data_IF_528887919020
#
_entry.id   IF_528887919020
#
_cell.length_a   1.000
_cell.length_b   1.000
_cell.length_c   1.000
_cell.angle_alpha   90.00
_cell.angle_beta   90.00
_cell.angle_gamma   90.00
#
_symmetry.space_group_name_H-M   'P 1'
#
loop_
_entity.id
_entity.type
_entity.pdbx_description
1 polymer ?
#
# COMPACT_ATOMS: atom_id res chain seq x y z
N UNK A 1 1.83 -37.10 10.69
CA UNK A 1 1.10 -35.99 9.58
C UNK A 1 0.28 -35.02 11.11
N UNK A 2 1.20 -33.93 11.73
CA UNK A 2 0.23 -33.20 12.88
C UNK A 2 -0.58 -32.55 12.08
N UNK A 3 -1.94 -32.99 12.46
CA UNK A 3 -2.93 -32.07 12.58
C UNK A 3 -3.64 -31.42 13.74
N UNK A 4 -3.42 -29.74 12.50
CA UNK A 4 -3.68 -28.68 13.57
C UNK A 4 -4.66 -28.03 13.11
N UNK A 5 -4.99 -27.30 14.47
CA UNK A 5 -6.52 -27.58 15.04
C UNK A 5 -7.11 -26.18 14.79
N UNK A 6 -6.52 -25.31 13.98
CA UNK A 6 -7.41 -24.16 13.68
C UNK A 6 -6.89 -23.61 12.61
N UNK A 7 -8.10 -24.12 11.45
CA UNK A 7 -8.14 -23.02 10.19
C UNK A 7 -9.24 -22.01 10.70
N UNK A 8 -8.60 -21.03 10.53
CA UNK A 8 -8.79 -19.48 10.38
C UNK A 8 -9.27 -19.24 9.36
N UNK A 9 -10.02 -19.84 8.88
CA UNK A 9 -11.14 -19.44 7.49
C UNK A 9 -11.40 -18.02 7.68
N UNK A 10 -10.41 -17.03 7.75
CA UNK A 10 -10.60 -15.62 7.81
C UNK A 10 -11.27 -15.07 6.35
N UNK A 11 -12.51 -15.66 6.37
CA UNK A 11 -13.56 -15.31 4.75
C UNK A 11 -13.32 -13.96 5.57
N UNK A 12 -12.48 -13.21 4.52
CA UNK A 12 -12.11 -11.67 4.19
C UNK A 12 -10.53 -11.42 4.84
N UNK A 13 -9.59 -11.92 3.36
CA UNK A 13 -8.46 -11.66 4.12
C UNK A 13 -8.16 -10.20 3.42
N UNK A 14 -7.51 -9.60 4.29
CA UNK A 14 -7.57 -7.81 4.04
C UNK A 14 -5.82 -7.85 3.63
N UNK A 15 -5.57 -7.43 2.74
CA UNK A 15 -4.04 -7.26 2.45
C UNK A 15 -3.85 -6.24 3.23
N UNK A 16 -2.48 -6.28 3.70
CA UNK A 16 -1.57 -5.34 4.53
C UNK A 16 -0.94 -4.39 3.53
N UNK A 17 -0.77 -2.93 3.12
CA UNK A 17 -0.27 -2.37 2.28
C UNK A 17 0.45 -1.27 2.72
N UNK A 18 1.65 -0.40 2.40
CA UNK A 18 2.28 0.15 2.49
C UNK A 18 2.38 1.44 1.08
N UNK A 19 2.51 2.50 1.35
CA UNK A 19 1.93 3.79 0.31
C UNK A 19 3.10 4.75 0.80
N UNK A 20 4.45 4.84 -0.26
CA UNK A 20 5.77 5.52 0.17
C UNK A 20 5.26 6.60 -0.49
N UNK A 21 4.82 8.06 0.00
CA UNK A 21 4.73 9.28 -1.03
C UNK A 21 5.78 10.06 -1.16
N UNK A 22 6.20 10.50 -2.67
CA UNK A 22 7.59 10.86 -2.84
C UNK A 22 7.06 12.11 -3.33
N UNK A 23 7.83 12.99 -3.05
CA UNK A 23 7.58 14.69 -3.28
C UNK A 23 9.17 15.49 -3.94
N UNK A 24 10.19 14.39 -3.47
CA UNK A 24 11.07 14.75 -4.39
C UNK A 24 12.05 14.33 -5.04
N UNK A 25 12.88 14.57 -5.99
CA UNK A 25 13.57 13.76 -6.80
C UNK A 25 14.36 12.93 -6.35
N UNK A 26 14.33 12.70 -5.54
CA UNK A 26 14.76 11.18 -4.63
C UNK A 26 14.04 10.40 -3.91
N UNK A 27 13.63 9.23 -4.79
CA UNK A 27 12.42 8.21 -4.56
C UNK A 27 13.18 7.68 -3.29
N UNK A 28 14.03 7.63 -2.74
CA UNK A 28 14.63 6.95 -1.69
C UNK A 28 14.57 6.97 -0.20
N UNK A 29 14.01 8.60 -0.03
CA UNK A 29 13.39 9.67 0.90
C UNK A 29 12.14 9.69 0.97
N UNK A 30 11.05 8.69 0.69
CA UNK A 30 9.64 9.23 0.76
C UNK A 30 9.31 10.24 1.91
N UNK A 31 8.31 11.18 1.34
CA UNK A 31 8.22 12.46 2.43
C UNK A 31 7.40 12.08 3.62
N UNK A 32 6.33 10.71 3.18
CA UNK A 32 5.31 9.83 4.10
C UNK A 32 5.19 8.95 3.54
N UNK A 33 5.19 7.91 4.75
CA UNK A 33 4.73 6.47 4.85
C UNK A 33 3.74 5.96 5.32
N UNK A 34 2.63 5.57 4.88
CA UNK A 34 1.20 5.34 4.99
C UNK A 34 1.04 3.54 5.00
N UNK A 35 0.62 2.88 6.18
CA UNK A 35 0.07 2.08 6.13
C UNK A 35 -1.39 1.51 6.10
N UNK A 36 -1.85 0.33 5.82
CA UNK A 36 -3.45 0.67 5.38
C UNK A 36 -3.46 -1.12 4.68
N UNK A 37 -4.76 -0.96 4.78
CA UNK A 37 -5.94 -2.69 4.65
C UNK A 37 -6.43 -2.59 3.67
N UNK A 38 -6.55 -3.71 2.79
CA UNK A 38 -7.51 -3.76 1.44
C UNK A 38 -8.01 -4.81 1.19
N UNK A 39 -9.54 -5.01 0.54
CA UNK A 39 -9.96 -6.42 0.17
C UNK A 39 -9.31 -6.67 -0.69
N UNK A 40 -8.65 -6.09 -1.44
CA UNK A 40 -8.00 -6.35 -3.12
C UNK A 40 -7.06 -5.19 -3.41
N UNK A 41 -6.72 -5.51 -4.78
CA UNK A 41 -5.79 -4.43 -5.21
C UNK A 41 -6.53 -3.20 -5.80
N UNK A 42 -7.72 -3.68 -6.34
CA UNK A 42 -8.40 -2.31 -6.80
C UNK A 42 -8.73 -1.41 -5.83
N UNK A 43 -9.42 -1.81 -4.71
CA UNK A 43 -9.05 -1.03 -3.28
C UNK A 43 -8.28 -0.15 -2.76
N UNK A 44 -7.14 -1.54 -3.15
CA UNK A 44 -5.82 -0.74 -2.38
C UNK A 44 -5.48 0.31 -3.08
N UNK A 45 -5.66 0.36 -4.68
CA UNK A 45 -5.39 1.61 -5.50
C UNK A 45 -6.06 2.83 -5.40
N UNK A 46 -7.54 2.56 -5.00
CA UNK A 46 -8.35 3.56 -4.93
C UNK A 46 -8.25 4.47 -3.83
N UNK A 47 -7.63 3.52 -2.68
CA UNK A 47 -7.61 3.92 -1.12
C UNK A 47 -5.95 4.92 -1.42
N UNK A 48 -5.19 4.29 -1.96
CA UNK A 48 -3.79 4.82 -2.25
C UNK A 48 -4.17 6.53 -3.02
N UNK A 49 -4.51 6.25 -4.06
CA UNK A 49 -5.15 7.57 -4.12
C UNK A 49 -5.57 8.71 -3.67
N UNK A 50 -6.49 8.44 -2.40
CA UNK A 50 -7.44 9.09 -1.75
C UNK A 50 -6.44 9.58 -0.38
N UNK A 51 -5.84 8.77 -0.40
CA UNK A 51 -4.72 9.13 0.45
C UNK A 51 -3.10 9.70 0.03
N UNK A 52 -3.25 9.93 -0.86
CA UNK A 52 -2.05 10.66 -1.76
C UNK A 52 -2.36 11.99 -2.13
N UNK A 53 -3.98 12.10 -2.55
CA UNK A 53 -4.76 13.41 -2.43
C UNK A 53 -4.90 14.07 -1.00
N UNK A 54 -4.92 13.61 0.11
CA UNK A 54 -4.23 14.07 1.32
C UNK A 54 -3.33 14.60 1.81
N UNK A 55 -2.13 14.41 1.22
CA UNK A 55 -0.55 14.49 1.52
C UNK A 55 -0.47 16.02 0.60
N UNK A 56 -0.35 17.07 2.10
CA UNK A 56 0.02 18.16 1.03
C UNK A 56 1.68 17.84 0.38
N UNK A 57 1.91 18.93 -0.54
CA UNK A 57 2.65 18.54 -0.96
C UNK A 57 3.19 19.16 -2.87
N UNK A 58 3.87 19.10 -3.52
CA UNK A 58 3.99 19.73 -4.80
C UNK A 58 2.52 18.70 -5.85
N UNK A 59 2.49 19.72 -6.75
CA UNK A 59 1.21 18.63 -7.79
C UNK A 59 2.09 17.73 -8.60
N UNK A 60 2.96 17.16 -8.75
CA UNK A 60 3.67 16.52 -9.00
C UNK A 60 3.94 15.55 -8.38
N UNK A 61 3.89 15.44 -7.41
CA UNK A 61 3.72 14.31 -6.38
C UNK A 61 3.20 13.13 -6.65
N UNK A 62 3.88 11.64 -6.35
CA UNK A 62 3.34 10.68 -6.94
C UNK A 62 3.42 9.28 -4.99
N UNK A 63 2.90 8.11 -5.71
CA UNK A 63 3.66 7.23 -4.58
C UNK A 63 3.66 6.08 -4.83
N UNK A 64 4.44 5.40 -4.25
CA UNK A 64 4.12 3.93 -4.63
C UNK A 64 4.20 2.75 -3.64
N UNK A 65 2.98 2.20 -4.22
CA UNK A 65 2.24 1.30 -3.28
C UNK A 65 2.81 -0.22 -3.37
N UNK A 66 2.95 -0.51 -2.01
CA UNK A 66 3.74 -1.81 -1.93
C UNK A 66 2.46 -2.60 -1.20
N UNK A 67 2.49 -4.61 -1.40
CA UNK A 67 1.92 -4.91 -0.64
C UNK A 67 2.59 -5.89 0.30
N UNK A 68 2.39 -5.85 1.39
CA UNK A 68 2.58 -6.95 2.26
C UNK A 68 3.10 -8.57 1.74
N UNK A 69 4.18 -9.31 1.74
CA UNK A 69 3.33 -10.51 1.22
C UNK A 69 3.37 -11.28 2.77
N UNK A 70 3.48 -11.06 3.87
CA UNK A 70 3.28 -11.69 5.05
C UNK A 70 4.32 -12.70 5.59
N UNK A 71 5.40 -12.83 4.62
CA UNK A 71 7.24 -12.95 5.84
C UNK A 71 7.82 -11.53 6.19
N UNK A 72 7.06 -10.64 5.92
CA UNK A 72 7.90 -9.05 6.32
C UNK A 72 8.24 -8.74 5.02
N UNK A 73 8.17 -9.06 4.23
CA UNK A 73 8.63 -8.58 2.53
C UNK A 73 7.52 -7.85 1.80
N UNK A 74 7.77 -6.19 1.82
CA UNK A 74 6.81 -5.68 1.15
C UNK A 74 6.98 -5.53 -0.09
N UNK A 75 6.37 -5.92 -1.39
CA UNK A 75 6.83 -6.69 -2.93
C UNK A 75 6.12 -5.45 -3.47
N UNK A 76 6.52 -4.58 -3.94
CA UNK A 76 5.88 -3.60 -4.93
C UNK A 76 5.06 -3.78 -6.30
N UNK A 77 3.76 -3.05 -5.75
CA UNK A 77 2.69 -3.22 -6.45
C UNK A 77 2.94 -2.20 -7.86
N UNK A 78 2.35 -0.82 -7.68
CA UNK A 78 2.18 0.07 -8.78
C UNK A 78 2.53 1.42 -8.32
N UNK A 79 2.72 2.47 -9.55
CA UNK A 79 3.12 4.26 -8.89
C UNK A 79 1.42 4.44 -9.23
N UNK A 80 1.73 5.23 -7.71
CA UNK A 80 0.13 6.33 -7.76
C UNK A 80 0.64 7.00 -8.57
N UNK A 81 -0.23 8.13 -9.17
CA UNK A 81 -0.37 9.36 -9.60
C UNK A 81 -1.49 10.15 -9.13
N UNK A 82 -1.47 11.26 -9.14
CA UNK A 82 -2.93 12.27 -9.14
C UNK A 82 -3.21 12.43 -9.99
N UNK A 83 -4.68 12.13 -10.49
CA UNK A 83 -5.25 12.67 -11.87
C UNK A 83 -4.73 14.02 -12.14
N UNK A 84 -4.50 14.22 -13.32
CA UNK A 84 -4.16 15.97 -14.24
C UNK A 84 -5.52 16.75 -13.92
#
# INVERSE_FOLDING_TARGET
MMHRPFATDITGATDEYRLDVVCDPDPDNPQAVIYFTASDMDSACHQAARLLAAVDGPADRYADLYRHDGDGLALFCDTIHLPA
#
